data_IF_592158369425
#
_entry.id   IF_592158369425
#
_cell.length_a   1.000
_cell.length_b   1.000
_cell.length_c   1.000
_cell.angle_alpha   90.00
_cell.angle_beta   90.00
_cell.angle_gamma   90.00
#
_symmetry.space_group_name_H-M   'P 1'
#
loop_
_entity.id
_entity.type
_entity.pdbx_description
1 polymer ?
#
# COMPACT_ATOMS: atom_id res chain seq x y z
N UNK A 1 24.48 -11.91 -30.67
CA UNK A 1 23.06 -11.17 -31.04
C UNK A 1 21.93 -12.45 -30.19
N UNK A 2 22.29 -13.38 -30.51
CA UNK A 2 20.99 -14.39 -29.70
C UNK A 2 21.52 -14.76 -28.74
N UNK A 3 22.51 -14.98 -28.38
CA UNK A 3 23.23 -15.21 -27.11
C UNK A 3 22.64 -14.23 -25.69
N UNK A 4 22.85 -12.91 -26.47
CA UNK A 4 22.61 -11.89 -25.60
C UNK A 4 21.36 -11.73 -25.22
N UNK A 5 20.35 -12.02 -26.18
CA UNK A 5 18.71 -12.34 -25.55
C UNK A 5 18.64 -13.59 -25.27
N UNK A 6 19.27 -14.54 -25.31
CA UNK A 6 18.91 -15.78 -24.38
C UNK A 6 19.58 -15.61 -22.79
N UNK A 7 20.85 -15.15 -22.39
CA UNK A 7 21.09 -14.56 -21.60
C UNK A 7 19.94 -13.95 -21.02
N UNK A 8 19.57 -12.43 -21.34
CA UNK A 8 18.48 -11.65 -20.68
C UNK A 8 17.49 -12.40 -20.36
N UNK A 9 16.79 -13.80 -21.05
CA UNK A 9 15.97 -14.76 -20.75
C UNK A 9 15.96 -15.45 -19.42
N UNK A 10 17.28 -15.81 -19.45
CA UNK A 10 17.97 -16.47 -18.09
C UNK A 10 18.18 -15.80 -17.05
N UNK A 11 18.20 -14.58 -17.15
CA UNK A 11 18.17 -13.42 -15.60
C UNK A 11 16.85 -13.28 -15.36
N UNK A 12 15.53 -13.22 -15.88
CA UNK A 12 14.27 -13.15 -15.47
C UNK A 12 13.73 -13.26 -14.20
N UNK A 13 14.08 -14.97 -14.47
CA UNK A 13 13.45 -15.34 -13.33
C UNK A 13 13.93 -15.07 -11.91
N UNK A 14 15.33 -14.32 -12.17
CA UNK A 14 16.12 -13.63 -10.55
C UNK A 14 16.20 -12.66 -10.20
N UNK A 15 15.71 -11.52 -11.16
CA UNK A 15 15.25 -10.38 -11.25
C UNK A 15 13.59 -10.21 -10.88
N UNK A 16 12.62 -11.27 -10.96
CA UNK A 16 11.01 -11.69 -10.59
C UNK A 16 10.90 -11.69 -9.52
N UNK A 17 11.95 -12.95 -9.00
CA UNK A 17 12.21 -13.21 -7.42
C UNK A 17 12.63 -12.20 -6.39
N UNK A 18 13.72 -11.50 -7.34
CA UNK A 18 13.99 -10.31 -6.20
C UNK A 18 13.27 -9.05 -5.95
N UNK A 19 12.03 -8.85 -7.45
CA UNK A 19 11.15 -7.82 -7.37
C UNK A 19 9.63 -8.23 -6.32
N UNK A 20 9.63 -9.04 -6.75
CA UNK A 20 8.54 -10.03 -5.63
C UNK A 20 9.02 -10.13 -4.50
N UNK A 21 9.95 -10.20 -3.94
CA UNK A 21 10.26 -10.71 -2.30
C UNK A 21 10.58 -8.95 -1.28
N UNK A 22 11.40 -8.39 -2.32
CA UNK A 22 11.33 -6.69 -1.83
C UNK A 22 9.63 -6.32 -2.04
N UNK A 23 8.93 -6.63 -3.03
CA UNK A 23 7.44 -5.88 -2.58
C UNK A 23 6.84 -6.64 -1.04
N UNK A 24 6.59 -8.44 -1.15
CA UNK A 24 6.30 -9.05 -0.44
C UNK A 24 6.90 -8.69 1.34
N UNK A 25 8.01 -8.56 1.33
CA UNK A 25 8.77 -8.18 2.66
C UNK A 25 8.13 -6.68 2.89
N UNK A 26 7.90 -5.70 2.18
CA UNK A 26 7.28 -4.46 2.69
C UNK A 26 5.87 -4.70 3.06
N UNK A 27 5.00 -5.74 2.54
CA UNK A 27 3.44 -5.70 2.70
C UNK A 27 3.62 -6.64 3.79
N UNK A 28 4.80 -7.73 3.80
CA UNK A 28 4.54 -8.30 5.56
C UNK A 28 5.16 -7.17 6.55
N UNK A 29 5.52 -6.33 6.51
CA UNK A 29 6.69 -5.40 7.59
C UNK A 29 5.46 -4.29 7.83
N UNK A 30 4.48 -3.94 6.59
CA UNK A 30 3.09 -3.04 6.64
C UNK A 30 1.72 -3.87 7.61
N UNK A 31 1.81 -5.04 6.91
CA UNK A 31 0.66 -5.72 7.44
C UNK A 31 0.93 -6.34 9.44
N UNK A 32 2.59 -6.04 9.89
CA UNK A 32 3.12 -6.48 10.85
C UNK A 32 2.87 -5.10 11.38
N UNK A 33 2.91 -3.57 11.24
CA UNK A 33 3.18 -2.89 11.27
C UNK A 33 1.94 -1.83 11.25
N UNK A 34 0.34 -2.56 11.89
CA UNK A 34 -1.02 -1.19 11.66
C UNK A 34 -0.83 -0.40 11.59
N UNK A 35 -0.79 0.42 10.37
CA UNK A 35 -0.81 2.03 10.59
C UNK A 35 -1.98 2.77 11.45
N UNK A 36 -1.94 2.21 12.43
CA UNK A 36 -3.16 2.63 13.52
C UNK A 36 -2.89 4.31 13.51
N UNK A 37 -1.71 4.89 13.62
CA UNK A 37 -1.44 6.27 13.85
C UNK A 37 -1.94 6.79 12.38
N UNK A 38 -1.87 6.53 11.21
CA UNK A 38 -2.62 7.65 10.13
C UNK A 38 -3.83 7.31 10.38
N UNK A 39 -4.45 6.14 10.28
CA UNK A 39 -5.74 5.87 10.74
C UNK A 39 -6.26 6.99 11.37
N UNK A 40 -5.51 6.91 12.90
CA UNK A 40 -6.24 8.31 13.88
C UNK A 40 -6.00 9.63 13.51
N UNK A 41 -4.96 9.89 12.52
CA UNK A 41 -4.45 11.62 12.47
C UNK A 41 -5.56 11.18 11.38
N UNK A 42 -5.85 10.96 10.30
CA UNK A 42 -6.66 10.94 9.06
C UNK A 42 -8.29 11.32 9.48
N UNK A 43 -8.24 10.30 10.21
CA UNK A 43 -9.64 9.70 10.97
C UNK A 43 -10.42 11.22 11.54
N UNK A 44 -9.57 12.21 12.83
CA UNK A 44 -9.68 13.22 12.93
C UNK A 44 -9.51 14.44 12.29
N UNK A 45 -8.49 14.43 11.29
CA UNK A 45 -9.04 15.00 10.19
C UNK A 45 -9.90 15.33 9.38
N UNK A 46 -10.30 13.66 9.39
CA UNK A 46 -11.84 14.17 8.74
C UNK A 46 -12.69 13.98 9.64
N UNK A 47 -12.76 14.12 10.54
CA UNK A 47 -13.91 14.40 11.61
C UNK A 47 -14.30 15.76 11.72
N UNK A 48 -13.40 16.65 11.46
CA UNK A 48 -12.95 18.26 11.49
C UNK A 48 -13.67 18.30 10.67
N UNK A 49 -12.85 18.12 9.42
CA UNK A 49 -13.14 18.63 8.29
C UNK A 49 -14.86 18.40 7.92
N UNK A 50 -15.62 17.50 8.29
CA UNK A 50 -17.00 16.54 8.54
C UNK A 50 -17.96 17.87 9.01
N UNK A 51 -17.07 18.36 10.47
CA UNK A 51 -17.87 19.00 11.40
C UNK A 51 -17.88 20.34 10.55
N UNK A 52 -16.91 21.11 10.02
CA UNK A 52 -16.57 22.35 9.12
C UNK A 52 -17.48 22.38 7.94
N UNK A 53 -17.75 21.17 7.47
CA UNK A 53 -18.52 21.24 6.31
C UNK A 53 -20.26 20.68 6.24
N UNK A 54 -20.31 21.16 7.42
CA UNK A 54 -21.67 20.80 8.27
C UNK A 54 -22.31 19.19 7.78
N UNK A 55 -21.86 18.45 7.97
CA UNK A 55 -21.76 17.43 7.51
C UNK A 55 -22.34 16.01 8.42
N UNK A 56 -23.81 16.44 9.27
CA UNK A 56 -24.31 15.65 10.53
C UNK A 56 -25.04 14.72 10.02
N UNK A 57 -24.37 13.47 9.44
CA UNK A 57 -25.28 11.88 9.36
C UNK A 57 -24.12 11.10 8.72
N UNK A 58 -22.77 10.99 8.80
CA UNK A 58 -22.02 9.73 8.30
C UNK A 58 -21.90 9.79 6.66
N UNK A 59 -20.38 10.40 6.10
CA UNK A 59 -20.28 9.85 4.95
C UNK A 59 -18.97 8.78 5.78
N UNK A 60 -19.96 7.74 5.71
CA UNK A 60 -18.95 6.48 5.92
C UNK A 60 -17.97 6.39 4.78
N UNK A 61 -16.64 6.32 5.97
CA UNK A 61 -15.31 6.35 5.23
C UNK A 61 -15.42 4.61 4.39
N UNK A 62 -15.11 4.29 3.21
CA UNK A 62 -14.74 2.71 2.24
C UNK A 62 -14.07 2.13 3.41
N UNK A 63 -12.94 2.31 4.64
CA UNK A 63 -12.61 2.00 5.76
C UNK A 63 -13.24 1.90 6.42
N UNK A 64 -14.50 2.33 7.39
CA UNK A 64 -15.22 2.00 8.05
C UNK A 64 -16.05 0.16 8.17
N UNK A 65 -15.10 -0.36 8.91
CA UNK A 65 -15.64 -1.51 9.45
C UNK A 65 -15.41 -1.48 11.07
#
# INVERSE_FOLDING_TARGET
MIDTVLEFFNELPSWIVAVTTVVASASAITALTPTKKDDVILGSVLKVLNFLALNFGKNKNADDK
#
